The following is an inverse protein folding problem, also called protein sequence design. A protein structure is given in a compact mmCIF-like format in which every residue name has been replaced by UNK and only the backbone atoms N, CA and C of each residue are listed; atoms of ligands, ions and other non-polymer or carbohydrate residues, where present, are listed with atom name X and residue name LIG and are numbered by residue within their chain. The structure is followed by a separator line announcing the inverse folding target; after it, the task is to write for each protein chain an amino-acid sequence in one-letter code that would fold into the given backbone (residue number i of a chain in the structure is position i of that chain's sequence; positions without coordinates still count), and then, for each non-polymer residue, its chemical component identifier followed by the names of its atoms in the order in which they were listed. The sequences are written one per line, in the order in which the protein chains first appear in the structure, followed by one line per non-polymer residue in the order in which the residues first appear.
data_IF_276634873879
#
_entry.id   IF_276634873879
#
_cell.length_a   1.000
_cell.length_b   1.000
_cell.length_c   1.000
_cell.angle_alpha   90.00
_cell.angle_beta   90.00
_cell.angle_gamma   90.00
#
_symmetry.space_group_name_H-M   'P 1'
#
loop_
_entity.id
_entity.type
_entity.pdbx_description
1 polymer ?
#
# COMPACT_ATOMS: atom_id res chain seq x y z
N UNK A 1 -4.38 -15.15 -14.39
CA UNK A 1 -3.88 -14.10 -13.40
C UNK A 1 -5.03 -14.06 -12.45
N UNK A 2 -4.78 -12.34 -11.25
CA UNK A 2 -5.58 -12.25 -10.25
C UNK A 2 -6.48 -11.01 -10.75
N UNK A 3 -6.43 -10.46 -11.99
CA UNK A 3 -7.43 -9.74 -12.83
C UNK A 3 -6.82 -8.55 -12.07
N UNK A 4 -5.94 -8.08 -11.50
CA UNK A 4 -5.49 -7.01 -11.03
C UNK A 4 -5.07 -5.65 -11.85
N UNK A 5 -5.43 -5.04 -12.21
CA UNK A 5 -4.47 -4.03 -13.28
C UNK A 5 -3.09 -3.17 -12.87
N UNK A 6 -2.46 -4.01 -12.84
CA UNK A 6 -1.35 -4.33 -12.30
C UNK A 6 -0.16 -3.33 -13.23
N UNK A 7 0.40 -2.34 -12.74
CA UNK A 7 1.50 -1.74 -13.64
C UNK A 7 2.90 -2.34 -13.24
N UNK A 8 3.39 -2.98 -14.37
CA UNK A 8 5.03 -3.34 -14.13
C UNK A 8 5.91 -2.32 -13.75
N UNK A 9 6.58 -2.20 -12.72
CA UNK A 9 7.50 -1.08 -12.58
C UNK A 9 8.81 -1.88 -11.54
N UNK A 10 10.03 -1.11 -12.59
CA UNK A 10 11.18 -1.81 -11.78
C UNK A 10 11.33 -0.91 -10.87
N UNK A 11 11.52 -2.02 -9.14
CA UNK A 11 11.01 -1.81 -7.53
C UNK A 11 12.68 -1.61 -6.77
N UNK A 12 12.93 -0.97 -5.94
CA UNK A 12 14.42 -1.01 -5.18
C UNK A 12 13.65 -0.95 -3.79
N UNK A 13 14.17 -1.60 -2.85
CA UNK A 13 14.10 -0.99 -1.15
C UNK A 13 16.01 -1.18 -0.87
N UNK A 14 16.42 0.03 -0.09
CA UNK A 14 17.28 -0.02 0.33
C UNK A 14 17.71 0.17 2.01
N UNK A 15 17.50 -0.94 2.87
CA UNK A 15 17.47 -0.34 4.03
C UNK A 15 18.97 -0.13 4.89
N UNK A 16 18.76 0.92 6.13
CA UNK A 16 19.72 1.77 6.70
C UNK A 16 19.42 1.92 8.07
N UNK A 17 19.67 3.42 8.33
CA UNK A 17 18.87 4.26 9.04
C UNK A 17 17.87 4.78 8.80
N UNK A 18 17.77 5.15 7.14
CA UNK A 18 16.65 5.61 6.47
C UNK A 18 16.17 3.88 5.49
N UNK A 19 14.93 4.15 5.14
CA UNK A 19 14.74 3.15 4.34
C UNK A 19 14.11 3.79 3.35
N UNK A 20 14.87 3.69 2.19
CA UNK A 20 14.66 4.03 0.85
C UNK A 20 13.64 2.98 -0.16
N UNK A 21 12.81 3.86 -0.97
CA UNK A 21 11.48 3.04 -1.86
C UNK A 21 11.87 3.57 -3.20
N UNK A 22 12.32 3.27 -3.93
CA UNK A 22 12.28 3.70 -5.47
C UNK A 22 11.34 2.56 -5.99
N UNK A 23 10.35 3.10 -7.12
CA UNK A 23 9.47 2.54 -8.47
C UNK A 23 9.55 3.18 -9.32
N UNK A 24 9.69 2.70 -10.74
CA UNK A 24 9.45 3.45 -11.56
C UNK A 24 8.84 2.21 -13.01
N UNK A 25 7.58 2.89 -13.59
CA UNK A 25 7.16 2.08 -14.29
C UNK A 25 7.83 1.58 -15.72
N UNK A 26 7.48 0.41 -15.75
CA UNK A 26 8.36 -0.35 -17.28
C UNK A 26 7.23 0.36 -18.08
N UNK A 27 7.59 -0.02 -19.67
CA UNK A 27 6.82 0.82 -21.00
C UNK A 27 5.36 -0.32 -20.74
N UNK A 28 4.64 0.04 -21.30
CA UNK A 28 4.30 0.91 -21.82
C UNK A 28 3.61 1.97 -21.20
N UNK A 29 3.80 2.37 -19.79
CA UNK A 29 3.29 3.10 -18.86
C UNK A 29 3.40 4.55 -18.79
N UNK A 30 4.49 4.58 -19.41
CA UNK A 30 5.72 5.75 -19.15
C UNK A 30 6.35 6.13 -18.01
N UNK A 31 7.64 6.38 -17.73
CA UNK A 31 8.66 6.74 -16.71
C UNK A 31 8.23 7.11 -15.33
N UNK A 32 6.85 6.87 -15.10
CA UNK A 32 6.32 7.12 -13.58
C UNK A 32 6.66 6.31 -12.71
N UNK A 33 7.20 7.02 -11.50
CA UNK A 33 7.68 6.72 -10.19
C UNK A 33 7.18 7.64 -8.88
N UNK A 34 8.25 7.08 -7.89
CA UNK A 34 8.35 7.62 -7.00
C UNK A 34 10.36 7.18 -6.43
N UNK A 35 10.50 7.97 -5.28
CA UNK A 35 11.59 8.21 -4.63
C UNK A 35 10.82 8.29 -3.18
N UNK A 36 10.84 7.58 -1.85
CA UNK A 36 10.21 7.82 -1.06
C UNK A 36 11.40 7.11 -0.07
N UNK A 37 11.92 8.06 1.06
CA UNK A 37 12.77 8.46 2.35
C UNK A 37 11.98 7.89 3.55
N UNK A 38 12.21 7.40 4.01
CA UNK A 38 11.45 7.68 5.88
C UNK A 38 12.10 6.99 6.68
N UNK A 39 12.77 7.37 7.84
CA UNK A 39 13.20 6.89 8.66
C UNK A 39 12.29 6.43 9.83
N UNK A 40 11.95 5.27 9.89
CA UNK A 40 11.54 5.05 11.19
C UNK A 40 12.03 4.94 12.76
N UNK A 41 11.17 5.43 13.35
CA UNK A 41 11.12 5.77 14.58
C UNK A 41 10.83 4.49 15.89
N UNK A 42 10.31 4.85 16.76
CA UNK A 42 9.64 4.26 18.00
C UNK A 42 8.69 3.24 17.56
N UNK A 43 8.20 2.17 18.41
CA UNK A 43 7.17 1.07 17.85
C UNK A 43 6.09 1.88 18.65
N UNK A 44 4.93 1.89 17.82
CA UNK A 44 3.51 2.40 18.84
C UNK A 44 2.96 1.16 19.10
N UNK A 45 2.57 1.22 20.81
CA UNK A 45 1.88 0.28 21.57
C UNK A 45 0.67 -0.07 21.14
N UNK A 46 0.08 -0.71 21.53
CA UNK A 46 -1.20 -0.94 21.43
C UNK A 46 -2.63 0.44 21.76
N UNK A 47 -2.49 0.76 22.82
CA UNK A 47 -2.82 2.10 22.97
C UNK A 47 -2.64 3.38 22.27
N UNK A 48 -1.56 3.50 21.56
CA UNK A 48 -1.06 4.74 20.42
C UNK A 48 -1.49 4.30 18.76
N UNK A 49 -1.89 2.92 18.80
CA UNK A 49 -2.55 2.23 17.38
C UNK A 49 -4.11 3.33 17.44
N UNK A 50 -4.50 4.53 16.53
CA UNK A 50 -5.25 5.14 16.55
C UNK A 50 -6.50 4.34 15.68
N UNK A 51 -7.64 4.58 15.63
CA UNK A 51 -8.92 3.66 14.46
C UNK A 51 -8.58 4.53 13.08
N UNK A 52 -7.80 5.50 12.85
CA UNK A 52 -7.18 5.95 11.36
C UNK A 52 -6.43 4.44 11.12
N UNK A 53 -5.10 3.96 11.73
CA UNK A 53 -3.74 2.98 11.50
C UNK A 53 -4.69 2.17 11.69
N UNK A 54 -5.84 1.19 12.15
CA UNK A 54 -6.25 0.40 12.05
C UNK A 54 -7.16 0.30 10.55
N UNK A 55 -8.09 1.64 10.26
CA UNK A 55 -8.46 1.96 9.33
C UNK A 55 -7.43 1.63 8.12
N UNK A 56 -6.40 2.12 7.91
CA UNK A 56 -5.11 2.04 7.15
C UNK A 56 -4.51 0.47 6.87
N UNK A 57 -4.24 0.45 8.08
CA UNK A 57 -3.58 -0.81 7.81
C UNK A 57 -4.23 -2.32 7.73
N UNK A 58 -5.35 -2.33 8.68
CA UNK A 58 -6.35 -4.03 8.53
C UNK A 58 -7.14 -4.02 7.56
N UNK A 59 -6.47 -3.84 6.40
CA UNK A 59 -7.22 -5.01 5.12
C UNK A 59 -7.33 -6.21 5.25
N UNK A 60 -8.39 -6.73 5.39
CA UNK A 60 -9.05 -7.80 5.54
C UNK A 60 -9.69 -8.81 4.15
N UNK A 61 -9.81 -7.79 2.91
CA UNK A 61 -10.59 -8.05 2.10
C UNK A 61 -9.40 -7.18 0.39
N UNK A 62 -9.27 -8.25 -0.51
CA UNK A 62 -9.08 -7.26 -1.48
C UNK A 62 -9.77 -7.57 -2.79
N UNK A 63 -9.94 -6.21 -3.47
CA UNK A 63 -11.24 -6.59 -4.79
C UNK A 63 -10.65 -6.36 -5.83
N UNK A 64 -11.15 -7.07 -7.09
CA UNK A 64 -10.26 -7.27 -8.56
C UNK A 64 -11.34 -7.77 -9.10
N UNK A 65 -11.19 -7.65 -10.58
CA UNK A 65 -12.24 -8.07 -11.47
C UNK A 65 -11.86 -9.31 -12.23
N UNK A 66 -12.74 -10.47 -12.52
CA UNK A 66 -12.44 -11.69 -12.89
C UNK A 66 -12.89 -11.75 -13.97
N UNK A 67 -12.77 -11.90 -15.66
CA UNK A 67 -13.59 -12.05 -16.34
C UNK A 67 -14.64 -10.93 -16.75
N UNK A 68 -14.60 -10.02 -15.72
CA UNK A 68 -15.83 -8.97 -15.93
C UNK A 68 -16.84 -9.06 -14.66
N UNK A 69 -16.25 -9.89 -13.99
CA UNK A 69 -16.89 -10.42 -12.56
C UNK A 69 -16.17 -9.16 -11.53
N UNK A 70 -17.13 -8.64 -10.53
CA UNK A 70 -16.40 -8.30 -9.91
C UNK A 70 -16.24 -9.27 -8.62
N UNK A 71 -14.71 -9.55 -8.17
CA UNK A 71 -14.20 -10.56 -6.96
C UNK A 71 -13.68 -10.64 -5.87
N UNK A 72 -14.23 -10.87 -4.53
CA UNK A 72 -13.39 -10.39 -3.29
C UNK A 72 -12.43 -11.64 -3.18
N UNK A 73 -11.71 -10.88 -2.69
CA UNK A 73 -10.18 -11.76 -2.64
C UNK A 73 -9.84 -11.87 -0.60
N UNK A 74 -10.20 -13.09 0.57
CA UNK A 74 -9.89 -12.52 1.95
C UNK A 74 -8.81 -12.78 1.94
N UNK A 75 -8.38 -11.51 2.47
CA UNK A 75 -6.96 -11.55 3.33
C UNK A 75 -6.52 -11.29 4.37
N UNK A 76 -6.00 -12.18 5.22
CA UNK A 76 -5.48 -12.72 6.61
C UNK A 76 -4.08 -12.22 6.68
N UNK A 77 -3.95 -11.26 8.17
CA UNK A 77 -2.79 -11.16 8.45
C UNK A 77 -3.01 -11.01 9.81
N UNK A 78 -1.61 -10.90 10.98
CA UNK A 78 -1.39 -10.53 12.28
C UNK A 78 -1.70 -9.17 12.36
N UNK A 79 -1.88 -8.01 13.60
CA UNK A 79 -1.56 -6.65 13.60
C UNK A 79 -0.35 -6.31 13.08
N UNK A 80 -0.24 -5.15 12.53
CA UNK A 80 1.15 -4.86 11.80
C UNK A 80 1.83 -4.32 12.78
N UNK A 81 2.76 -4.40 12.92
CA UNK A 81 3.98 -3.85 14.25
C UNK A 81 4.23 -2.49 13.72
N UNK A 82 3.46 -1.74 14.28
CA UNK A 82 3.74 -0.08 13.78
C UNK A 82 4.64 0.45 14.32
N UNK A 83 5.44 1.23 13.63
CA UNK A 83 6.19 2.43 13.92
C UNK A 83 5.58 3.25 14.03
N UNK A 84 6.30 4.69 14.74
CA UNK A 84 6.39 6.30 14.21
C UNK A 84 7.17 5.92 12.93
N UNK A 85 6.70 6.97 12.05
CA UNK A 85 8.11 7.20 11.12
C UNK A 85 8.33 8.94 11.03
N UNK A 86 9.50 9.24 10.17
CA UNK A 86 9.18 10.49 9.73
C UNK A 86 9.81 10.79 8.25
N UNK A 87 8.75 11.36 7.19
CA UNK A 87 9.27 11.37 6.02
C UNK A 87 10.42 12.44 6.04
N UNK A 88 11.38 11.64 5.43
CA UNK A 88 12.52 12.05 4.95
C UNK A 88 12.99 13.19 3.89
N UNK A 89 12.58 12.45 2.70
CA UNK A 89 11.97 13.00 1.58
C UNK A 89 11.03 12.13 0.44
N UNK A 90 10.44 12.61 -0.36
CA UNK A 90 9.39 12.35 -1.26
C UNK A 90 9.76 13.18 -2.43
N UNK A 91 9.98 12.43 -3.94
CA UNK A 91 9.97 12.89 -5.27
C UNK A 91 8.93 11.41 -5.81
N UNK A 92 7.53 12.02 -6.23
CA UNK A 92 6.85 11.27 -6.72
C UNK A 92 5.82 12.36 -8.10
N UNK A 93 5.26 11.45 -9.05
CA UNK A 93 4.54 11.53 -10.08
C UNK A 93 3.30 10.40 -10.13
N UNK A 94 3.25 9.71 -9.31
CA UNK A 94 2.11 8.62 -8.98
C UNK A 94 0.94 9.20 -9.51
N UNK A 95 0.26 10.29 -8.65
CA UNK A 95 -0.86 10.87 -8.50
C UNK A 95 -1.40 11.66 -9.94
N UNK A 96 -0.56 12.25 -10.52
CA UNK A 96 -0.63 12.86 -11.62
C UNK A 96 -0.70 11.75 -12.41
N UNK A 97 0.68 10.54 -12.88
CA UNK A 97 0.06 9.76 -13.66
C UNK A 97 -0.69 8.86 -13.55
N UNK A 98 -2.07 9.15 -12.57
CA UNK A 98 -3.16 8.29 -12.36
C UNK A 98 -4.59 9.44 -12.27
N UNK A 99 -3.84 10.91 -13.11
CA UNK A 99 -5.43 11.88 -13.16
C UNK A 99 -5.32 12.33 -11.77
N UNK A 100 -5.54 12.39 -10.75
CA UNK A 100 -5.49 12.94 -9.42
C UNK A 100 -4.65 14.06 -9.11
N UNK A 101 -5.54 15.12 -8.75
CA UNK A 101 -4.72 16.07 -7.79
C UNK A 101 -4.17 15.50 -7.12
N UNK A 102 -3.03 16.74 -7.28
CA UNK A 102 -1.85 16.85 -5.50
C UNK A 102 -2.44 16.14 -4.53
N UNK A 103 -1.74 15.86 -3.74
CA UNK A 103 -2.55 15.75 -2.41
C UNK A 103 -2.63 17.05 -1.52
N UNK A 104 -3.69 17.24 -0.33
CA UNK A 104 -3.94 18.41 0.62
C UNK A 104 -2.63 18.17 1.56
N UNK A 105 -1.92 18.74 2.23
CA UNK A 105 -1.83 18.92 3.86
C UNK A 105 -0.58 18.14 3.92
N UNK A 106 0.02 17.71 5.05
CA UNK A 106 0.64 16.81 5.58
C UNK A 106 0.69 15.46 4.78
N UNK A 107 1.52 14.62 4.65
CA UNK A 107 1.83 13.12 3.96
C UNK A 107 1.30 12.65 5.69
N UNK A 108 0.24 11.49 6.01
CA UNK A 108 0.34 9.96 7.30
C UNK A 108 1.51 9.54 6.98
N UNK A 109 2.50 8.85 7.64
CA UNK A 109 3.76 8.48 7.26
C UNK A 109 3.76 7.60 8.97
N UNK A 110 4.38 6.36 8.45
CA UNK A 110 4.20 5.22 9.33
C UNK A 110 5.07 4.25 8.77
N UNK A 111 5.67 3.19 9.95
CA UNK A 111 6.92 2.01 9.09
C UNK A 111 6.29 1.27 9.76
N UNK A 112 6.47 -0.07 9.40
CA UNK A 112 6.69 -1.46 10.34
C UNK A 112 7.44 -2.25 9.41
N UNK A 113 7.75 -3.28 10.52
CA UNK A 113 9.15 -4.46 9.98
C UNK A 113 8.34 -5.71 8.81
N UNK A 114 6.87 -5.23 8.58
CA UNK A 114 5.86 -6.39 7.47
C UNK A 114 5.36 -7.09 8.94
N UNK A 115 4.62 -8.14 7.83
CA UNK A 115 3.96 -8.73 8.13
C UNK A 115 3.83 -10.06 7.21
N UNK A 116 3.14 -10.88 7.62
CA UNK A 116 3.15 -12.42 6.92
C UNK A 116 1.17 -11.56 7.07
N UNK A 117 1.30 -12.30 5.69
CA UNK A 117 -0.29 -12.09 4.44
C UNK A 117 -0.31 -13.15 4.06
N UNK A 118 -2.01 -13.71 4.77
CA UNK A 118 -2.36 -14.77 3.33
C UNK A 118 -3.74 -14.56 2.72
N UNK A 119 -3.21 -14.94 1.54
CA UNK A 119 -4.34 -14.37 0.37
C UNK A 119 -5.08 -15.60 -0.03
N UNK A 120 -5.98 -16.11 0.29
CA UNK A 120 -7.27 -16.77 -0.02
C UNK A 120 -8.17 -17.09 -1.21
N UNK A 121 -8.71 -18.22 -1.73
CA UNK A 121 -8.86 -17.82 -3.52
C UNK A 121 -10.01 -16.84 -3.58
N UNK A 122 -9.84 -15.81 -4.64
CA UNK A 122 -10.68 -15.00 -4.80
C UNK A 122 -12.07 -15.49 -5.38
N UNK A 123 -13.44 -15.05 -5.00
CA UNK A 123 -14.40 -15.50 -5.34
C UNK A 123 -15.61 -14.25 -6.01
N UNK A 124 -16.65 -14.71 -6.57
CA UNK A 124 -17.21 -13.89 -7.43
C UNK A 124 -18.05 -13.06 -6.08
N UNK A 125 -17.88 -11.60 -6.01
CA UNK A 125 -19.13 -10.79 -5.14
C UNK A 125 -20.16 -11.40 -5.84
N UNK A 126 -21.04 -11.98 -5.50
CA UNK A 126 -22.37 -11.76 -5.07
C UNK A 126 -22.82 -11.16 -4.38
N UNK A 127 -24.04 -9.87 -5.41
CA UNK A 127 -25.05 -9.02 -4.39
C UNK A 127 -25.42 -9.57 -3.27
N UNK A 128 -25.15 -9.05 -1.97
CA UNK A 128 -25.70 -9.10 -1.10
C UNK A 128 -26.83 -8.43 -1.06
N UNK A 129 -28.39 -9.20 -1.07
CA UNK A 129 -29.59 -9.00 -0.89
C UNK A 129 -29.23 -7.94 0.12
N UNK A 130 -29.88 -6.81 0.34
CA UNK A 130 -30.32 -6.12 1.69
C UNK A 130 -31.47 -6.64 2.46
#
# INVERSE_FOLDING_TARGET
GTGVPYRWSAMGVQAGETITYTARRRPPHGPHGHRIVVRPGAPLLPGEISERDHFLTGRWRAYTTVAGVLAVIPVEHQPWPLQEAELVDLDEDLFTAAGLPSPSGPPLVGYSTGVDARLGPARPLRHLDR
#
